data_IF_207435783637
#
_entry.id   IF_207435783637
#
_cell.length_a   1.000
_cell.length_b   1.000
_cell.length_c   1.000
_cell.angle_alpha   90.00
_cell.angle_beta   90.00
_cell.angle_gamma   90.00
#
_symmetry.space_group_name_H-M   'P 1'
#
loop_
_entity.id
_entity.type
_entity.pdbx_description
1 polymer ?
#
# COMPACT_ATOMS: atom_id res chain seq x y z
N UNK A 1 40.13 -9.26 125.21
CA UNK A 1 39.13 -9.14 124.53
C UNK A 1 39.77 -8.47 122.97
N UNK A 2 39.43 -9.64 122.13
CA UNK A 2 39.63 -8.88 120.64
C UNK A 2 40.55 -7.62 120.40
N UNK A 3 41.78 -8.63 119.87
CA UNK A 3 42.72 -8.02 119.13
C UNK A 3 42.71 -7.01 117.99
N UNK A 4 42.98 -5.41 118.35
CA UNK A 4 43.91 -4.44 117.21
C UNK A 4 44.64 -4.97 116.41
N UNK A 5 44.31 -6.41 115.39
CA UNK A 5 44.69 -7.05 115.06
C UNK A 5 44.35 -7.83 113.43
N UNK A 6 42.84 -7.65 113.79
CA UNK A 6 42.10 -8.88 112.80
C UNK A 6 41.30 -7.85 112.18
N UNK A 7 41.29 -6.01 112.35
CA UNK A 7 40.77 -4.76 111.53
C UNK A 7 41.35 -4.53 110.38
N UNK A 8 42.39 -5.21 110.44
CA UNK A 8 43.11 -4.47 109.31
C UNK A 8 43.37 -5.66 108.02
N UNK A 9 42.76 -6.89 108.22
CA UNK A 9 43.36 -8.06 107.06
C UNK A 9 41.23 -7.91 106.39
N UNK A 10 40.99 -7.34 106.12
CA UNK A 10 40.15 -6.85 105.49
C UNK A 10 40.01 -5.60 104.24
N UNK A 11 41.14 -5.30 104.10
CA UNK A 11 41.83 -4.59 102.56
C UNK A 11 42.04 -5.57 101.89
N UNK A 12 41.55 -6.27 101.26
CA UNK A 12 42.59 -7.29 100.16
C UNK A 12 42.90 -6.12 99.54
N UNK A 13 43.55 -5.53 99.14
CA UNK A 13 44.53 -4.39 98.71
C UNK A 13 44.18 -4.39 97.15
N UNK A 14 44.32 -3.46 96.25
CA UNK A 14 43.81 -2.76 95.30
C UNK A 14 44.98 -3.41 94.04
N UNK A 15 45.58 -4.75 94.21
CA UNK A 15 46.86 -5.91 93.71
C UNK A 15 46.04 -7.00 93.73
N UNK A 16 44.62 -7.39 94.92
CA UNK A 16 44.04 -8.62 93.90
C UNK A 16 42.81 -8.02 92.93
N UNK A 17 42.68 -7.29 93.05
CA UNK A 17 41.79 -6.57 91.92
C UNK A 17 42.74 -6.37 90.47
N UNK A 18 43.96 -6.03 90.55
CA UNK A 18 45.04 -6.08 89.73
C UNK A 18 45.24 -7.51 89.23
N UNK A 19 45.82 -8.33 90.75
CA UNK A 19 46.42 -9.46 90.08
C UNK A 19 45.39 -10.78 90.90
N UNK A 20 44.47 -11.19 90.35
CA UNK A 20 43.78 -12.33 91.04
C UNK A 20 44.32 -13.28 91.45
N UNK A 21 43.66 -14.14 92.19
CA UNK A 21 44.73 -15.33 92.59
C UNK A 21 44.54 -16.51 90.80
N UNK A 22 46.11 -17.04 90.96
CA UNK A 22 45.68 -18.30 90.03
C UNK A 22 44.35 -19.20 90.04
N UNK A 23 44.02 -18.60 90.87
CA UNK A 23 42.49 -20.19 90.58
C UNK A 23 41.20 -19.48 89.84
N UNK A 24 41.05 -18.15 90.62
CA UNK A 24 40.30 -17.14 89.89
C UNK A 24 40.40 -16.60 88.52
N UNK A 25 41.76 -16.59 87.98
CA UNK A 25 42.22 -16.62 86.64
C UNK A 25 41.83 -17.98 85.74
N UNK A 26 42.29 -19.36 86.10
CA UNK A 26 42.08 -20.57 85.76
C UNK A 26 40.33 -20.29 85.33
N UNK A 27 39.49 -20.32 86.49
CA UNK A 27 37.95 -20.43 86.52
C UNK A 27 37.53 -19.45 85.69
N UNK A 28 37.87 -18.44 85.60
CA UNK A 28 37.33 -17.23 85.11
C UNK A 28 37.84 -16.86 83.83
N UNK A 29 38.70 -17.84 82.92
CA UNK A 29 39.44 -18.26 81.53
C UNK A 29 38.77 -18.92 81.33
N UNK A 30 38.22 -20.05 81.80
CA UNK A 30 37.68 -21.75 81.47
C UNK A 30 35.84 -21.05 81.49
N UNK A 31 35.62 -20.11 82.21
CA UNK A 31 34.25 -19.26 81.66
C UNK A 31 34.32 -18.55 80.90
N UNK A 32 35.37 -17.86 80.83
CA UNK A 32 35.64 -17.30 79.13
C UNK A 32 35.21 -18.07 77.98
N UNK A 33 36.23 -18.90 78.05
CA UNK A 33 36.26 -19.82 77.07
C UNK A 33 35.00 -20.50 76.57
N UNK A 34 34.14 -21.27 77.81
CA UNK A 34 32.96 -21.57 77.61
C UNK A 34 32.33 -20.82 76.78
N UNK A 35 32.18 -19.42 77.58
CA UNK A 35 30.78 -18.57 76.56
C UNK A 35 31.33 -18.03 75.29
N UNK A 36 32.69 -18.04 75.31
CA UNK A 36 33.36 -17.75 73.92
C UNK A 36 33.27 -18.41 72.77
N UNK A 37 33.06 -19.47 72.80
CA UNK A 37 33.19 -21.26 72.09
C UNK A 37 31.21 -21.09 71.87
N UNK A 38 30.44 -20.94 72.85
CA UNK A 38 29.24 -20.72 72.48
C UNK A 38 29.22 -19.74 71.46
N UNK A 39 29.26 -18.05 71.77
CA UNK A 39 29.22 -17.12 71.29
C UNK A 39 30.02 -17.84 69.77
N UNK A 40 30.99 -18.23 69.34
CA UNK A 40 31.30 -18.51 68.25
C UNK A 40 30.97 -19.46 67.46
N UNK A 41 30.30 -20.32 68.21
CA UNK A 41 29.21 -21.88 67.77
C UNK A 41 27.67 -21.23 67.05
N UNK A 42 27.01 -19.81 68.24
CA UNK A 42 25.98 -19.46 68.20
C UNK A 42 25.57 -18.26 67.08
N UNK A 43 26.76 -17.23 67.60
CA UNK A 43 26.27 -15.80 67.40
C UNK A 43 26.88 -15.66 65.92
N UNK A 44 28.07 -16.50 65.74
CA UNK A 44 28.79 -16.24 64.41
C UNK A 44 28.32 -16.83 63.16
N UNK A 45 27.15 -17.96 63.27
CA UNK A 45 26.88 -18.15 62.37
C UNK A 45 26.00 -17.79 61.72
N UNK A 46 24.73 -17.00 62.21
CA UNK A 46 24.02 -16.06 62.44
C UNK A 46 24.33 -14.86 61.67
N UNK A 47 25.60 -14.65 62.48
CA UNK A 47 25.86 -12.76 61.76
C UNK A 47 26.61 -12.80 60.87
N UNK A 48 26.89 -13.80 60.14
CA UNK A 48 27.35 -14.47 58.71
C UNK A 48 26.51 -14.47 57.51
N UNK A 49 25.49 -15.08 57.98
CA UNK A 49 24.36 -15.70 57.24
C UNK A 49 23.54 -14.45 57.00
N UNK A 50 23.28 -13.57 58.07
CA UNK A 50 22.79 -11.90 57.70
C UNK A 50 23.44 -11.05 56.46
N UNK A 51 24.71 -11.31 56.98
CA UNK A 51 25.47 -10.97 55.93
C UNK A 51 25.77 -11.04 54.39
N UNK A 52 25.57 -12.67 54.00
CA UNK A 52 25.88 -13.22 52.58
C UNK A 52 24.51 -13.28 52.37
N UNK A 53 23.23 -13.19 53.05
CA UNK A 53 21.96 -12.77 52.72
C UNK A 53 21.75 -11.27 51.73
N UNK A 54 22.41 -10.65 52.59
CA UNK A 54 22.69 -8.94 52.25
C UNK A 54 23.45 -9.03 50.79
N UNK A 55 24.06 -9.40 51.14
CA UNK A 55 25.69 -9.61 49.51
C UNK A 55 24.75 -10.28 48.64
N UNK A 56 24.06 -11.15 48.91
CA UNK A 56 23.53 -12.00 47.39
C UNK A 56 22.45 -10.83 47.43
N UNK A 57 21.44 -10.72 47.77
CA UNK A 57 20.50 -9.42 47.26
C UNK A 57 21.11 -8.16 46.69
N UNK A 58 22.36 -7.27 46.81
CA UNK A 58 22.53 -6.88 46.34
C UNK A 58 23.32 -7.13 44.90
N UNK A 59 23.67 -8.52 45.08
CA UNK A 59 24.69 -8.52 43.63
C UNK A 59 23.28 -9.16 42.72
N UNK A 60 22.31 -9.96 43.10
CA UNK A 60 21.16 -9.97 42.55
C UNK A 60 20.60 -8.86 41.58
N UNK A 61 20.25 -7.60 42.71
CA UNK A 61 19.27 -6.56 42.13
C UNK A 61 20.46 -5.85 41.22
N UNK A 62 21.99 -6.05 41.44
CA UNK A 62 22.70 -5.22 40.22
C UNK A 62 22.35 -6.23 39.10
N UNK A 63 22.53 -7.34 39.55
CA UNK A 63 22.62 -8.46 38.09
C UNK A 63 21.14 -7.71 37.52
N UNK A 64 20.29 -8.09 37.91
CA UNK A 64 18.70 -7.87 37.31
C UNK A 64 18.45 -6.28 36.65
N UNK A 65 19.35 -5.29 37.54
CA UNK A 65 19.55 -3.86 37.19
C UNK A 65 19.87 -3.44 35.49
N UNK A 66 21.20 -4.73 35.24
CA UNK A 66 22.30 -4.55 34.16
C UNK A 66 21.40 -5.22 33.15
N UNK A 67 20.40 -6.60 33.23
CA UNK A 67 19.70 -7.33 32.59
C UNK A 67 18.67 -6.24 31.68
N UNK A 68 17.76 -5.63 32.95
CA UNK A 68 17.03 -4.58 32.91
C UNK A 68 17.17 -3.80 31.52
N UNK A 69 18.58 -3.20 31.75
CA UNK A 69 19.28 -2.00 31.11
C UNK A 69 19.70 -2.76 29.65
N UNK A 70 19.69 -4.06 29.64
CA UNK A 70 20.60 -4.65 28.28
C UNK A 70 19.19 -4.90 27.11
N UNK A 71 17.93 -5.33 28.46
CA UNK A 71 16.59 -5.33 27.67
C UNK A 71 16.08 -4.55 27.07
N UNK A 72 16.06 -2.79 27.58
CA UNK A 72 15.83 -1.67 27.13
C UNK A 72 16.59 -1.35 25.63
N UNK A 73 18.00 -1.65 26.29
CA UNK A 73 19.30 -1.15 24.91
C UNK A 73 18.65 -2.04 23.64
N UNK A 74 18.83 -3.66 23.92
CA UNK A 74 18.32 -4.42 22.88
C UNK A 74 16.70 -3.70 22.01
N UNK A 75 15.56 -3.69 22.73
CA UNK A 75 14.19 -3.49 22.70
C UNK A 75 14.75 -2.08 21.91
N UNK A 76 15.73 -1.05 22.29
CA UNK A 76 15.50 0.53 21.63
C UNK A 76 16.11 -0.15 20.43
N UNK A 77 17.00 -1.02 20.07
CA UNK A 77 17.98 -1.24 18.88
C UNK A 77 17.01 -1.76 18.05
N UNK A 78 15.95 -3.27 18.51
CA UNK A 78 14.92 -2.96 17.36
C UNK A 78 13.90 -2.27 16.87
N UNK A 79 13.32 -1.94 17.72
CA UNK A 79 12.39 -0.71 16.99
C UNK A 79 13.01 0.63 16.44
N UNK A 80 13.84 0.98 16.23
CA UNK A 80 15.44 1.81 15.60
C UNK A 80 14.98 0.94 14.10
N UNK A 81 15.45 -0.26 14.08
CA UNK A 81 15.61 -1.02 12.94
C UNK A 81 14.31 -0.99 12.43
N UNK A 82 12.98 -1.91 13.27
CA UNK A 82 11.37 -1.53 12.56
C UNK A 82 11.05 0.02 12.19
N UNK A 83 11.24 1.09 13.00
CA UNK A 83 11.06 2.23 12.16
C UNK A 83 12.17 2.16 10.99
N UNK A 84 13.23 1.68 10.53
CA UNK A 84 14.09 1.78 9.37
C UNK A 84 13.30 0.81 8.34
N UNK A 85 12.88 -0.26 8.94
CA UNK A 85 12.19 -1.46 8.04
C UNK A 85 10.77 -0.40 7.03
N UNK A 86 9.64 -0.17 8.17
CA UNK A 86 8.52 0.56 8.33
C UNK A 86 9.07 1.58 6.75
N UNK A 87 9.76 2.84 6.86
CA UNK A 87 10.25 3.94 6.37
C UNK A 87 10.63 3.51 4.99
N UNK A 88 11.58 2.17 4.74
CA UNK A 88 11.75 1.51 3.44
C UNK A 88 10.66 0.99 2.80
N UNK A 89 10.10 0.23 3.70
CA UNK A 89 8.60 -0.04 3.10
C UNK A 89 8.01 0.78 2.66
N UNK A 90 7.36 1.93 3.55
CA UNK A 90 6.39 3.45 2.86
C UNK A 90 7.47 3.78 1.83
N UNK A 91 8.75 3.82 1.30
CA UNK A 91 9.26 4.53 0.67
C UNK A 91 8.68 3.57 -0.66
N UNK A 92 9.06 2.17 -0.99
CA UNK A 92 8.65 1.44 -2.05
C UNK A 92 7.67 1.67 -2.05
N UNK A 93 6.52 1.59 -0.96
CA UNK A 93 5.29 1.43 -1.48
C UNK A 93 4.36 2.84 -2.17
N UNK A 94 5.56 3.92 -1.94
CA UNK A 94 5.13 4.80 -2.84
C UNK A 94 6.07 5.46 -4.13
N UNK A 95 7.29 4.47 -4.80
CA UNK A 95 7.78 4.57 -5.52
C UNK A 95 6.68 3.91 -6.58
N UNK A 96 6.17 2.20 -6.20
CA UNK A 96 5.59 1.31 -6.39
C UNK A 96 4.24 2.16 -7.45
N UNK A 97 3.55 2.66 -5.98
CA UNK A 97 2.47 3.94 -6.65
C UNK A 97 2.51 4.06 -7.33
N UNK A 98 3.72 5.23 -7.77
CA UNK A 98 3.95 6.42 -8.61
C UNK A 98 4.34 5.39 -9.81
N UNK A 99 4.78 4.37 -10.18
CA UNK A 99 5.01 3.99 -11.32
C UNK A 99 3.98 3.61 -11.78
N UNK A 100 2.99 3.14 -11.04
CA UNK A 100 1.78 2.35 -11.12
C UNK A 100 1.01 3.24 -12.04
N UNK A 101 0.45 4.43 -11.77
CA UNK A 101 0.26 5.45 -11.82
C UNK A 101 0.70 6.35 -13.08
N UNK A 102 2.29 5.99 -13.42
CA UNK A 102 2.59 6.44 -15.07
C UNK A 102 1.79 5.14 -15.93
N UNK A 103 2.05 4.42 -15.50
CA UNK A 103 1.85 2.75 -16.26
C UNK A 103 0.34 2.88 -16.62
N UNK A 104 -0.40 3.36 -15.79
CA UNK A 104 -1.95 3.49 -15.52
C UNK A 104 -2.25 4.78 -17.07
N UNK A 105 -1.82 5.80 -16.48
CA UNK A 105 -1.45 7.08 -17.65
C UNK A 105 -1.58 6.83 -18.93
N UNK A 106 -0.11 5.81 -18.79
CA UNK A 106 0.30 5.63 -20.35
C UNK A 106 -0.21 4.90 -21.26
N UNK A 107 -1.35 3.64 -20.36
CA UNK A 107 -2.21 3.13 -20.97
C UNK A 107 -3.32 3.42 -21.20
N UNK A 108 -3.69 4.45 -20.53
CA UNK A 108 -5.36 5.25 -20.69
C UNK A 108 -5.51 5.98 -22.04
N UNK A 109 -3.70 6.85 -22.24
CA UNK A 109 -3.58 7.66 -23.46
C UNK A 109 -3.28 6.64 -24.70
N UNK A 110 -2.62 5.46 -24.41
CA UNK A 110 -2.70 4.35 -25.46
C UNK A 110 -4.43 4.18 -26.31
N UNK A 111 -4.65 4.12 -24.95
CA UNK A 111 -6.10 3.41 -25.43
C UNK A 111 -7.33 4.36 -26.10
N UNK A 112 -7.19 5.88 -25.77
CA UNK A 112 -7.90 7.09 -26.17
C UNK A 112 -7.27 7.37 -27.62
N UNK A 113 -6.04 7.37 -27.86
CA UNK A 113 -5.61 7.65 -29.28
C UNK A 113 -5.94 6.64 -30.20
N UNK A 114 -6.05 5.25 -29.66
CA UNK A 114 -6.75 4.28 -30.36
C UNK A 114 -8.12 4.20 -30.78
N UNK A 115 -9.22 4.53 -30.06
CA UNK A 115 -10.41 4.33 -29.84
C UNK A 115 -10.81 6.20 -30.72
N UNK A 116 -9.82 7.27 -30.69
CA UNK A 116 -10.18 8.34 -31.56
C UNK A 116 -9.96 7.90 -32.91
N UNK A 117 -8.93 7.56 -33.33
CA UNK A 117 -8.28 6.56 -34.27
C UNK A 117 -9.40 6.10 -34.93
N UNK A 118 -10.01 5.19 -34.16
CA UNK A 118 -11.06 4.31 -34.55
C UNK A 118 -12.26 5.25 -34.95
N UNK A 119 -12.36 6.25 -34.01
CA UNK A 119 -14.33 7.24 -34.40
C UNK A 119 -13.50 7.91 -35.81
N UNK A 120 -12.60 8.32 -35.64
CA UNK A 120 -12.34 9.11 -37.30
C UNK A 120 -12.36 8.22 -38.29
N UNK A 121 -11.96 7.18 -38.23
CA UNK A 121 -12.18 6.28 -39.31
C UNK A 121 -13.45 6.01 -39.48
N UNK A 122 -14.47 5.50 -38.57
CA UNK A 122 -16.18 5.46 -38.48
C UNK A 122 -16.74 6.62 -39.09
N UNK A 123 -16.23 8.00 -38.61
CA UNK A 123 -16.88 9.42 -39.13
C UNK A 123 -16.58 9.52 -40.44
N UNK A 124 -15.30 9.24 -40.87
CA UNK A 124 -14.94 9.28 -42.75
C UNK A 124 -15.88 8.22 -43.37
N UNK A 125 -16.31 6.94 -42.98
CA UNK A 125 -17.02 6.11 -43.65
C UNK A 125 -18.42 6.45 -43.67
N UNK A 126 -18.57 7.45 -42.65
CA UNK A 126 -20.00 7.88 -42.55
C UNK A 126 -20.47 8.67 -43.45
N UNK A 127 -19.49 9.75 -43.24
CA UNK A 127 -19.23 11.26 -44.46
C UNK A 127 -19.31 10.25 -45.69
N UNK A 128 -18.78 9.60 -46.43
CA UNK A 128 -18.90 8.67 -47.52
C UNK A 128 -20.27 8.21 -47.63
N UNK A 129 -20.79 6.85 -46.69
CA UNK A 129 -22.25 6.87 -46.77
C UNK A 129 -23.33 7.88 -46.92
N UNK A 130 -23.32 8.74 -46.33
CA UNK A 130 -24.02 10.10 -46.35
C UNK A 130 -23.48 10.64 -47.84
N UNK A 131 -22.68 11.47 -48.45
CA UNK A 131 -22.66 11.79 -49.40
C UNK A 131 -23.01 11.22 -50.89
N UNK A 132 -22.70 9.78 -50.83
CA UNK A 132 -23.18 8.77 -51.79
C UNK A 132 -24.80 8.49 -51.71
N UNK A 133 -25.78 9.19 -50.55
CA UNK A 133 -26.73 8.84 -50.55
C UNK A 133 -27.41 10.54 -50.80
N UNK A 134 -26.98 11.64 -50.52
CA UNK A 134 -27.16 12.71 -50.73
C UNK A 134 -27.27 12.78 -52.72
N UNK A 135 -25.89 12.37 -53.16
CA UNK A 135 -25.93 12.50 -54.41
C UNK A 135 -27.04 11.39 -55.18
N UNK A 136 -27.42 10.43 -54.88
CA UNK A 136 -28.68 9.62 -55.11
C UNK A 136 -30.05 10.04 -54.99
N UNK A 137 -30.35 11.38 -53.93
CA UNK A 137 -31.22 11.71 -53.66
C UNK A 137 -31.14 12.81 -55.13
N UNK A 138 -30.27 13.58 -54.73
CA UNK A 138 -29.47 14.71 -55.79
C UNK A 138 -30.40 14.73 -57.36
N UNK A 139 -29.61 13.15 -57.87
CA UNK A 139 -30.45 12.32 -59.19
C UNK A 139 -31.37 12.37 -59.04
N UNK A 140 -32.20 11.53 -58.30
CA UNK A 140 -33.88 11.43 -58.21
C UNK A 140 -34.16 12.99 -58.69
N UNK A 141 -34.05 13.98 -57.57
CA UNK A 141 -34.46 15.12 -57.61
C UNK A 141 -34.45 16.00 -59.18
N UNK A 142 -33.41 15.82 -59.49
CA UNK A 142 -32.90 16.37 -60.64
C UNK A 142 -34.01 15.77 -62.06
N UNK A 143 -33.62 14.55 -62.24
CA UNK A 143 -34.07 13.13 -62.86
C UNK A 143 -35.53 13.98 -62.49
N UNK A 144 -36.35 14.50 -61.85
CA UNK A 144 -38.26 15.03 -61.83
C UNK A 144 -37.84 16.25 -62.59
N UNK A 145 -37.13 17.05 -61.44
CA UNK A 145 -37.45 18.38 -62.60
C UNK A 145 -36.74 18.68 -64.07
N UNK A 146 -36.36 17.51 -64.38
CA UNK A 146 -35.78 17.40 -65.97
C UNK A 146 -36.98 16.89 -66.56
N UNK A 147 -37.81 16.03 -66.06
CA UNK A 147 -38.68 15.68 -66.91
C UNK A 147 -40.13 16.28 -67.21
N UNK A 148 -40.40 17.15 -65.93
CA UNK A 148 -41.65 18.29 -65.44
C UNK A 148 -40.89 19.15 -66.71
N UNK A 149 -39.60 19.77 -67.42
CA UNK A 149 -39.27 20.85 -67.77
C UNK A 149 -39.71 19.88 -69.27
N UNK A 150 -39.17 18.77 -69.24
CA UNK A 150 -39.16 18.21 -70.82
C UNK A 150 -40.76 17.87 -70.99
N UNK A 151 -41.16 18.28 -70.00
CA UNK A 151 -43.09 18.00 -70.05
C UNK A 151 -43.46 19.17 -70.41
N UNK A 152 -43.18 20.28 -69.93
CA UNK A 152 -43.34 21.91 -70.61
C UNK A 152 -43.16 22.34 -71.52
N UNK A 153 -41.96 21.68 -72.11
CA UNK A 153 -41.63 21.90 -73.39
C UNK A 153 -42.11 21.15 -74.27
N UNK A 154 -42.46 19.76 -74.15
CA UNK A 154 -43.36 18.91 -75.45
C UNK A 154 -44.61 19.49 -75.34
N UNK A 155 -45.08 19.85 -74.08
CA UNK A 155 -46.54 20.54 -74.10
C UNK A 155 -46.65 22.05 -75.19
N UNK A 156 -45.75 22.70 -74.99
CA UNK A 156 -45.63 24.05 -75.58
C UNK A 156 -45.50 23.80 -77.35
N UNK A 157 -45.02 22.96 -77.79
CA UNK A 157 -44.12 22.29 -79.23
C UNK A 157 -45.61 21.88 -79.25
N UNK A 158 -46.58 21.10 -78.33
CA UNK A 158 -47.45 20.71 -79.38
C UNK A 158 -49.07 21.75 -79.43
N UNK A 159 -48.78 22.77 -78.61
CA UNK A 159 -49.37 24.07 -79.37
C UNK A 159 -49.09 24.86 -80.45
N UNK A 160 -48.05 24.32 -80.70
CA UNK A 160 -47.39 24.48 -82.96
C UNK A 160 -48.14 23.63 -83.64
N UNK A 161 -48.65 24.12 -84.54
CA UNK A 161 -49.89 22.91 -85.05
C UNK A 161 -48.95 22.82 -86.61
N UNK A 162 -47.71 23.63 -86.95
CA UNK A 162 -47.26 23.23 -87.96
C UNK A 162 -45.98 22.19 -87.47
N UNK A 163 -45.23 22.13 -86.34
CA UNK A 163 -44.19 20.89 -85.43
C UNK A 163 -45.33 19.65 -85.13
N UNK A 164 -46.36 19.79 -84.65
CA UNK A 164 -47.34 18.79 -84.06
C UNK A 164 -47.49 17.75 -86.04
N UNK A 165 -47.98 19.10 -86.63
CA UNK A 165 -48.20 17.78 -87.94
C UNK A 165 -46.96 17.11 -88.64
N UNK A 166 -45.35 17.89 -88.43
CA UNK A 166 -44.12 17.55 -89.06
C UNK A 166 -43.48 16.53 -88.30
N UNK A 167 -43.91 16.26 -87.01
CA UNK A 167 -43.82 14.95 -86.00
C UNK A 167 -44.55 13.83 -86.27
N UNK A 168 -45.94 13.97 -86.32
CA UNK A 168 -46.55 12.99 -86.89
C UNK A 168 -46.11 12.61 -88.48
N UNK A 169 -46.01 13.30 -89.31
CA UNK A 169 -45.97 12.73 -90.54
C UNK A 169 -44.24 11.96 -90.47
N UNK A 170 -43.56 12.25 -89.69
CA UNK A 170 -42.53 11.64 -89.71
C UNK A 170 -42.71 10.54 -88.46
N UNK A 171 -43.59 10.18 -87.79
CA UNK A 171 -43.80 8.88 -87.45
C UNK A 171 -44.40 8.08 -88.31
N UNK A 172 -45.56 8.93 -89.22
CA UNK A 172 -46.23 7.77 -90.17
C UNK A 172 -45.28 7.32 -91.07
N UNK A 173 -44.06 8.10 -91.18
CA UNK A 173 -43.20 7.29 -92.86
C UNK A 173 -41.98 6.83 -91.85
N UNK A 174 -42.00 6.80 -90.48
CA UNK A 174 -41.36 5.75 -90.12
C UNK A 174 -42.13 4.29 -89.65
N UNK A 175 -43.16 4.19 -89.49
CA UNK A 175 -44.19 3.05 -89.81
C UNK A 175 -44.22 2.30 -90.74
N UNK A 176 -44.21 3.41 -91.92
CA UNK A 176 -44.49 2.87 -93.60
C UNK A 176 -42.96 2.20 -93.97
N UNK A 177 -42.13 2.54 -93.43
CA UNK A 177 -40.31 2.07 -93.21
C UNK A 177 -40.18 0.84 -92.68
N UNK A 178 -40.77 0.79 -91.16
CA UNK A 178 -40.54 -0.29 -90.48
C UNK A 178 -42.18 -1.78 -91.24
N UNK A 179 -42.60 -1.19 -92.00
CA UNK A 179 -43.84 -2.14 -92.42
C UNK A 179 -43.20 -3.05 -93.42
N UNK A 180 -42.58 -2.94 -94.26
CA UNK A 180 -42.11 -3.59 -95.63
C UNK A 180 -41.24 -4.97 -94.75
N UNK A 181 -40.32 -4.85 -93.82
CA UNK A 181 -39.57 -5.64 -93.05
C UNK A 181 -40.47 -7.04 -92.95
N UNK A 182 -41.75 -6.87 -92.13
CA UNK A 182 -42.57 -7.80 -91.76
C UNK A 182 -43.31 -8.44 -92.94
N UNK A 183 -43.70 -7.62 -94.06
CA UNK A 183 -44.08 -8.75 -95.23
C UNK A 183 -42.88 -9.77 -95.64
N UNK A 184 -41.50 -8.93 -95.61
CA UNK A 184 -40.52 -9.99 -96.38
C UNK A 184 -40.18 -11.50 -95.35
N UNK A 185 -40.66 -11.56 -94.03
CA UNK A 185 -40.14 -12.67 -93.18
C UNK A 185 -41.49 -13.08 -93.67
N UNK A 186 -42.80 -13.21 -93.95
CA UNK A 186 -44.01 -13.63 -94.21
C UNK A 186 -44.02 -14.66 -95.76
N UNK A 187 -43.22 -14.24 -97.10
CA UNK A 187 -43.18 -14.57 -98.11
C UNK A 187 -41.94 -15.81 -98.15
N UNK A 188 -41.02 -16.17 -97.12
CA UNK A 188 -39.60 -16.73 -97.00
C UNK A 188 -40.30 -18.60 -96.16
#
# INVERSE_FOLDING_TARGET
MISMQELILAEGGFFHILAPGLSELLWGTLAFIIVAVAVYKYAWPAYVETLDERAQKIDEGLREAEQARAEIADSQAKLVDEIRNAQREATGIRENAQDNAKAIIAEAQAKARTEADSLIVGAHRRIDADSEAAMRTLRGDVGVLATELAGRIVGEAIRDEALARRVIDRFLDDLETMTPELKKEAEA
#
